data_IF_476791786321
#
_entry.id   IF_476791786321
#
_cell.length_a   1.000
_cell.length_b   1.000
_cell.length_c   1.000
_cell.angle_alpha   90.00
_cell.angle_beta   90.00
_cell.angle_gamma   90.00
#
_symmetry.space_group_name_H-M   'P 1'
#
loop_
_entity.id
_entity.type
_entity.pdbx_description
1 polymer ?
#
# COMPACT_ATOMS: atom_id res chain seq x y z
N UNK A 1 23.63 23.96 -6.19
CA UNK A 1 23.04 22.84 -6.63
C UNK A 1 24.19 21.90 -7.23
N UNK A 2 24.58 20.56 -7.66
CA UNK A 2 25.56 20.12 -8.50
C UNK A 2 25.28 20.40 -10.05
N UNK A 3 26.66 20.76 -10.75
CA UNK A 3 26.25 20.89 -12.54
C UNK A 3 26.10 20.00 -12.89
N UNK A 4 25.61 18.61 -13.02
CA UNK A 4 25.57 17.60 -13.78
C UNK A 4 24.32 17.17 -13.33
N UNK A 5 23.14 17.49 -12.26
CA UNK A 5 22.08 17.14 -11.67
C UNK A 5 20.99 16.68 -12.77
N UNK A 6 20.73 17.42 -13.71
CA UNK A 6 20.27 16.91 -15.24
C UNK A 6 20.29 15.68 -15.54
N UNK A 7 21.79 15.37 -15.71
CA UNK A 7 22.60 13.95 -15.97
C UNK A 7 22.12 12.99 -15.44
N UNK A 8 22.45 13.20 -14.02
CA UNK A 8 22.29 11.92 -12.92
C UNK A 8 20.63 11.58 -13.03
N UNK A 9 19.56 12.34 -13.41
CA UNK A 9 18.50 12.22 -12.95
C UNK A 9 17.67 11.15 -14.16
N UNK A 10 18.64 12.00 -15.71
CA UNK A 10 18.38 10.81 -16.81
C UNK A 10 18.62 9.60 -16.70
N UNK A 11 20.06 9.28 -16.24
CA UNK A 11 20.92 7.99 -16.28
C UNK A 11 20.35 6.56 -16.00
N UNK A 12 19.15 6.32 -15.60
CA UNK A 12 18.86 5.07 -14.71
C UNK A 12 18.13 4.74 -16.06
N UNK A 13 18.06 3.51 -16.43
CA UNK A 13 17.46 2.46 -16.97
C UNK A 13 16.02 2.80 -17.07
N UNK A 14 15.36 2.73 -18.16
CA UNK A 14 14.05 2.82 -18.41
C UNK A 14 12.78 1.49 -17.68
N UNK A 15 11.99 1.52 -16.77
CA UNK A 15 11.19 1.02 -16.47
C UNK A 15 10.59 -0.20 -17.00
N UNK A 16 10.54 -1.68 -17.03
CA UNK A 16 10.33 -2.74 -17.66
C UNK A 16 11.54 -3.29 -18.49
N UNK A 17 12.75 -2.53 -18.53
CA UNK A 17 13.93 -3.15 -19.13
C UNK A 17 14.11 -4.88 -19.05
N UNK A 18 13.74 -5.13 -17.22
CA UNK A 18 13.93 -6.43 -17.53
C UNK A 18 12.56 -7.57 -17.70
N UNK A 19 11.67 -6.93 -17.84
CA UNK A 19 10.51 -8.00 -18.60
C UNK A 19 10.64 -8.35 -20.34
N UNK A 20 11.00 -9.35 -20.03
CA UNK A 20 10.92 -10.29 -21.78
C UNK A 20 9.57 -10.25 -21.70
N UNK A 21 9.49 -10.06 -23.17
CA UNK A 21 7.97 -10.16 -23.70
C UNK A 21 7.44 -8.66 -24.51
N UNK A 22 7.23 -8.41 -25.46
CA UNK A 22 6.69 -7.27 -26.53
C UNK A 22 5.36 -7.22 -26.72
N UNK A 23 4.76 -8.16 -26.69
CA UNK A 23 3.01 -8.97 -27.28
C UNK A 23 2.87 -9.25 -28.46
N UNK A 24 4.37 -9.16 -29.38
CA UNK A 24 4.26 -9.80 -30.74
C UNK A 24 3.67 -10.88 -30.62
N UNK A 25 3.40 -12.12 -29.84
CA UNK A 25 2.41 -12.95 -30.71
C UNK A 25 1.27 -12.68 -30.46
N UNK A 26 0.48 -12.02 -29.86
CA UNK A 26 -0.72 -11.68 -29.71
C UNK A 26 -0.77 -10.70 -31.30
N UNK A 27 0.09 -9.81 -31.18
CA UNK A 27 0.24 -8.39 -32.12
C UNK A 27 0.55 -9.16 -33.71
N UNK A 28 0.53 -10.35 -33.87
CA UNK A 28 1.07 -11.07 -34.91
C UNK A 28 -0.06 -12.08 -35.12
N UNK A 29 -0.79 -12.48 -34.68
CA UNK A 29 -2.44 -13.22 -34.56
C UNK A 29 -3.02 -12.93 -35.40
N UNK A 30 -3.92 -13.76 -36.58
CA UNK A 30 -5.01 -13.35 -36.98
C UNK A 30 -6.10 -12.69 -35.97
N UNK A 31 -6.25 -12.74 -34.45
CA UNK A 31 -7.20 -12.52 -34.09
C UNK A 31 -7.01 -11.38 -33.39
N UNK A 32 -5.96 -10.32 -33.91
CA UNK A 32 -5.70 -8.76 -33.93
C UNK A 32 -5.90 -8.06 -34.96
N UNK A 33 -7.55 -7.28 -34.48
CA UNK A 33 -8.49 -6.72 -35.37
C UNK A 33 -7.35 -5.85 -36.45
N UNK A 34 -7.99 -5.38 -37.63
CA UNK A 34 -7.13 -4.72 -38.18
C UNK A 34 -6.72 -2.88 -38.05
N UNK A 35 -7.06 -3.03 -36.84
CA UNK A 35 -6.64 -1.22 -36.42
C UNK A 35 -6.66 -1.53 -35.07
N UNK A 36 -5.04 -1.54 -34.70
CA UNK A 36 -4.25 -1.82 -32.91
C UNK A 36 -3.92 -0.14 -32.54
N UNK A 37 -4.35 0.32 -31.58
CA UNK A 37 -3.59 1.24 -31.05
C UNK A 37 -2.09 0.44 -30.80
N UNK A 38 -1.30 1.77 -30.70
CA UNK A 38 -0.35 1.58 -30.59
C UNK A 38 0.25 0.82 -29.32
N UNK A 39 -0.20 0.97 -28.14
CA UNK A 39 0.08 -0.06 -26.46
C UNK A 39 -0.89 -1.32 -26.79
N UNK A 40 -1.97 -1.28 -27.78
CA UNK A 40 -3.20 -2.52 -27.59
C UNK A 40 -1.72 -3.85 -27.59
N UNK A 41 -1.72 -4.87 -26.98
CA UNK A 41 -0.98 -6.08 -26.94
C UNK A 41 0.31 -6.00 -26.24
N UNK A 42 0.69 -4.82 -25.72
CA UNK A 42 2.19 -4.71 -25.06
C UNK A 42 1.36 -5.07 -23.49
N UNK A 43 1.98 -6.15 -23.03
CA UNK A 43 1.87 -6.78 -21.79
C UNK A 43 2.57 -5.97 -20.97
N UNK A 44 3.76 -5.52 -21.11
CA UNK A 44 4.79 -4.65 -20.07
C UNK A 44 5.44 -3.62 -21.04
N UNK A 45 4.88 -2.32 -21.54
CA UNK A 45 5.56 -1.26 -22.02
C UNK A 45 6.70 -0.47 -21.03
N UNK A 46 7.84 -0.86 -21.28
CA UNK A 46 8.50 0.13 -21.01
C UNK A 46 8.24 1.89 -20.74
N UNK A 47 8.71 2.62 -19.46
CA UNK A 47 8.25 3.72 -18.38
C UNK A 47 9.10 4.24 -18.63
N UNK A 48 9.40 5.49 -18.59
CA UNK A 48 10.35 6.37 -17.80
C UNK A 48 10.90 5.71 -16.50
N UNK A 49 12.19 6.27 -16.15
CA UNK A 49 12.48 5.92 -15.02
C UNK A 49 13.46 6.73 -14.30
N UNK A 50 13.87 7.60 -13.43
CA UNK A 50 14.50 8.51 -13.25
C UNK A 50 15.11 8.30 -12.14
N UNK A 51 16.05 9.07 -11.64
CA UNK A 51 16.90 8.59 -10.13
C UNK A 51 16.43 10.07 -9.98
N UNK A 52 15.58 9.90 -9.10
CA UNK A 52 15.04 11.10 -7.96
C UNK A 52 15.89 10.87 -6.57
N UNK A 53 16.83 10.71 -6.24
CA UNK A 53 17.13 10.58 -5.34
C UNK A 53 18.37 11.62 -4.85
N UNK A 54 19.57 11.85 -5.74
CA UNK A 54 19.60 13.37 -6.05
C UNK A 54 19.29 14.36 -5.46
N UNK A 55 18.34 14.72 -6.67
CA UNK A 55 17.11 15.78 -6.18
C UNK A 55 16.49 15.83 -5.19
N UNK A 56 15.92 14.87 -4.58
CA UNK A 56 15.52 14.76 -3.20
C UNK A 56 16.45 15.10 -1.94
N UNK A 57 17.49 14.49 -1.54
CA UNK A 57 18.95 14.61 -1.12
C UNK A 57 19.05 16.28 -0.93
N UNK A 58 19.58 16.89 -1.80
CA UNK A 58 19.60 18.00 -2.40
C UNK A 58 18.04 18.86 -2.04
N UNK A 59 16.93 19.17 -1.85
CA UNK A 59 16.18 19.78 -1.49
C UNK A 59 15.81 19.14 0.04
N UNK A 60 16.23 18.36 0.83
CA UNK A 60 16.14 18.27 1.58
C UNK A 60 17.72 19.09 2.83
N UNK A 61 18.52 19.19 2.20
CA UNK A 61 19.13 20.07 2.67
C UNK A 61 19.31 21.55 2.50
N UNK A 62 17.94 22.16 1.96
CA UNK A 62 17.76 23.47 2.18
C UNK A 62 16.75 23.48 2.94
N UNK A 63 16.30 22.72 3.89
CA UNK A 63 15.17 22.53 5.10
C UNK A 63 15.96 24.41 5.68
N UNK A 64 15.05 25.16 6.25
CA UNK A 64 15.12 26.07 7.05
C UNK A 64 15.33 27.49 5.97
N UNK A 65 15.30 27.66 4.73
CA UNK A 65 15.68 28.44 3.79
C UNK A 65 14.08 28.52 3.02
N UNK A 66 14.20 30.48 2.53
CA UNK A 66 13.72 30.98 2.05
C UNK A 66 13.22 30.12 0.38
N UNK A 67 11.61 29.60 0.59
CA UNK A 67 11.76 28.77 -0.28
C UNK A 67 12.14 29.68 -1.89
N UNK A 68 12.00 31.06 -2.11
CA UNK A 68 12.07 31.39 -3.30
C UNK A 68 13.51 31.55 -3.64
N UNK A 69 14.58 31.42 -2.80
CA UNK A 69 15.64 31.48 -2.74
C UNK A 69 16.22 30.19 -3.28
N UNK A 70 15.78 29.13 -2.55
CA UNK A 70 16.23 27.62 -3.35
C UNK A 70 15.52 27.38 -4.87
N UNK A 71 14.32 28.16 -4.81
CA UNK A 71 13.92 27.94 -6.27
C UNK A 71 14.59 28.66 -7.22
N UNK A 72 15.16 29.94 -6.85
CA UNK A 72 15.44 30.64 -8.31
C UNK A 72 17.08 29.83 -8.20
N UNK A 73 17.71 29.00 -6.95
CA UNK A 73 19.28 28.38 -6.86
C UNK A 73 18.57 27.29 -7.88
N UNK A 74 17.47 26.70 -8.18
CA UNK A 74 16.97 25.66 -8.72
C UNK A 74 16.72 25.49 -10.16
N UNK A 75 16.57 26.68 -10.76
CA UNK A 75 16.34 27.54 -11.91
C UNK A 75 17.06 28.16 -12.20
N UNK A 76 18.50 28.44 -12.12
CA UNK A 76 19.67 29.07 -12.43
C UNK A 76 20.70 27.60 -12.84
N UNK A 77 20.26 26.48 -12.07
CA UNK A 77 21.21 25.41 -12.37
C UNK A 77 20.17 24.64 -13.75
N UNK A 78 19.26 24.68 -14.29
CA UNK A 78 18.35 24.14 -14.99
C UNK A 78 18.03 24.67 -15.99
N UNK A 79 18.20 24.09 -17.16
CA UNK A 79 17.46 25.10 -18.69
C UNK A 79 16.14 24.64 -19.06
N UNK A 80 15.34 25.49 -18.72
CA UNK A 80 13.86 25.05 -18.49
C UNK A 80 13.55 25.16 -20.09
N UNK A 81 14.31 25.42 -20.95
CA UNK A 81 14.02 25.29 -22.74
C UNK A 81 14.43 23.76 -23.31
N UNK A 82 15.29 22.99 -22.31
CA UNK A 82 15.19 21.43 -21.98
C UNK A 82 13.91 20.89 -22.00
N UNK A 83 13.23 20.01 -22.80
CA UNK A 83 11.94 19.40 -22.32
C UNK A 83 12.35 18.50 -21.15
N UNK A 84 13.36 17.54 -21.39
CA UNK A 84 14.34 16.53 -20.08
C UNK A 84 14.22 17.42 -18.66
N UNK A 85 14.82 18.85 -19.00
CA UNK A 85 15.49 19.20 -17.64
C UNK A 85 14.15 19.76 -17.00
N UNK A 86 13.50 20.33 -18.04
CA UNK A 86 11.53 20.97 -17.41
C UNK A 86 11.37 20.19 -16.82
N UNK A 87 11.45 18.98 -17.04
CA UNK A 87 10.46 18.07 -16.55
C UNK A 87 10.95 17.81 -14.72
N UNK A 88 12.09 17.86 -14.71
CA UNK A 88 12.95 18.22 -12.70
C UNK A 88 11.51 18.96 -11.97
N UNK A 89 11.62 20.11 -13.12
CA UNK A 89 10.47 20.69 -12.01
C UNK A 89 9.23 20.05 -11.85
N UNK A 90 8.44 18.83 -12.44
CA UNK A 90 7.45 18.18 -12.24
C UNK A 90 8.02 17.20 -11.34
N UNK A 91 8.96 16.43 -10.40
CA UNK A 91 9.27 16.38 -9.85
C UNK A 91 9.78 16.59 -8.33
N UNK A 92 9.78 18.30 -8.49
CA UNK A 92 9.83 18.98 -7.15
C UNK A 92 8.47 18.87 -6.68
N UNK A 93 7.48 19.41 -7.88
CA UNK A 93 6.36 18.80 -6.79
C UNK A 93 5.71 17.51 -5.93
N UNK A 94 6.59 16.56 -6.44
CA UNK A 94 6.38 15.68 -5.52
C UNK A 94 7.29 14.92 -4.54
N UNK A 95 8.15 16.38 -4.41
CA UNK A 95 8.66 16.25 -3.08
C UNK A 95 8.74 17.62 -1.71
N UNK A 96 7.78 18.40 -2.47
CA UNK A 96 7.70 19.78 -1.92
C UNK A 96 6.51 19.97 -2.04
N UNK A 97 5.48 20.53 -1.04
CA UNK A 97 4.17 21.07 -0.84
C UNK A 97 4.06 22.30 -1.19
N UNK A 98 4.16 23.35 -2.34
CA UNK A 98 4.05 24.37 -2.50
C UNK A 98 2.49 25.35 -2.21
N UNK A 99 2.09 24.90 -2.72
CA UNK A 99 0.20 25.54 -2.69
C UNK A 99 -0.38 24.58 -0.80
N UNK A 100 0.18 25.28 0.28
CA UNK A 100 -0.39 25.05 1.80
C UNK A 100 -1.26 26.62 1.92
N UNK A 101 -2.01 26.38 2.90
CA UNK A 101 -2.63 27.23 3.16
C UNK A 101 -2.77 27.13 5.03
N UNK A 102 -2.73 28.31 5.89
CA UNK A 102 -2.99 28.35 6.94
C UNK A 102 -4.64 28.29 7.28
N UNK A 103 -4.96 27.54 7.89
CA UNK A 103 -6.41 27.49 8.69
C UNK A 103 -6.80 27.04 10.04
N UNK A 104 -7.53 27.58 10.93
CA UNK A 104 -7.61 27.56 12.29
C UNK A 104 -5.79 27.08 12.82
N UNK A 105 -4.96 27.35 13.13
CA UNK A 105 -3.65 27.80 13.28
C UNK A 105 -2.74 26.77 12.50
N UNK A 106 -3.40 25.31 11.97
CA UNK A 106 -3.06 23.94 11.07
C UNK A 106 -2.73 24.12 9.65
N UNK A 107 -1.59 23.97 9.44
CA UNK A 107 -1.06 24.48 8.04
C UNK A 107 -1.77 22.83 7.29
N UNK A 108 -2.14 23.62 6.16
CA UNK A 108 -3.04 22.23 5.22
C UNK A 108 -2.65 22.31 3.52
N UNK A 109 -2.63 21.05 3.33
CA UNK A 109 -1.38 21.16 2.15
C UNK A 109 -2.72 20.59 0.99
N UNK A 110 -2.49 21.14 -0.38
CA UNK A 110 -3.91 20.51 -1.21
C UNK A 110 -3.40 18.89 -1.53
N UNK A 111 -3.99 18.20 -1.51
CA UNK A 111 -3.62 17.13 -2.85
C UNK A 111 -3.28 17.23 -4.08
N UNK A 112 -2.05 16.56 -4.73
CA UNK A 112 -1.50 16.61 -5.92
C UNK A 112 -2.15 15.88 -7.18
N UNK A 113 -3.17 15.58 -6.84
CA UNK A 113 -4.38 15.65 -7.59
C UNK A 113 -5.67 15.40 -7.12
N UNK A 114 -6.77 15.81 -8.08
CA UNK A 114 -8.13 15.86 -8.00
C UNK A 114 -8.51 15.22 -6.32
N UNK A 115 -8.86 16.26 -5.62
CA UNK A 115 -9.09 16.14 -4.25
C UNK A 115 -10.37 17.09 -3.61
N UNK A 116 -10.39 16.79 -2.21
CA UNK A 116 -11.58 18.25 -1.44
C UNK A 116 -10.95 19.51 -1.41
N UNK A 117 -11.75 20.22 -2.11
CA UNK A 117 -11.24 21.90 -2.03
C UNK A 117 -10.82 22.40 -0.66
N UNK A 118 -10.94 21.83 0.51
CA UNK A 118 -10.41 21.75 1.51
C UNK A 118 -8.96 21.51 1.99
N UNK A 119 -8.63 20.69 1.45
CA UNK A 119 -7.31 20.28 1.41
C UNK A 119 -6.90 19.33 2.67
N UNK A 120 -6.12 18.96 2.55
CA UNK A 120 -5.60 17.56 4.00
C UNK A 120 -4.87 18.46 5.14
N UNK A 121 -4.77 18.12 6.51
CA UNK A 121 -4.22 18.51 7.31
C UNK A 121 -2.41 18.00 7.07
N UNK A 122 -1.42 18.62 7.14
CA UNK A 122 -0.30 18.35 7.32
C UNK A 122 0.06 17.27 7.91
N UNK A 123 -0.44 17.08 8.98
CA UNK A 123 0.00 15.82 9.83
C UNK A 123 -0.72 14.63 9.28
N UNK A 124 -2.10 14.29 8.06
CA UNK A 124 -2.15 13.84 7.95
C UNK A 124 -2.20 13.60 6.56
N UNK A 125 -0.73 14.00 5.51
CA UNK A 125 -0.62 14.46 3.95
C UNK A 125 1.25 13.27 4.07
N UNK A 126 0.44 11.91 4.28
CA UNK A 126 1.86 10.70 4.16
C UNK A 126 2.80 10.52 2.89
N UNK A 127 2.51 11.78 1.54
CA UNK A 127 2.92 11.88 0.41
C UNK A 127 3.60 12.95 0.65
N UNK A 128 3.47 13.82 1.71
CA UNK A 128 4.54 15.76 1.95
C UNK A 128 5.60 15.38 2.73
N UNK A 129 6.76 15.52 2.01
CA UNK A 129 7.82 15.11 3.10
C UNK A 129 8.28 16.69 3.12
N UNK A 130 7.98 17.60 2.30
CA UNK A 130 8.90 19.10 2.68
C UNK A 130 7.57 20.00 2.27
N UNK A 131 7.14 21.20 2.84
CA UNK A 131 6.58 22.32 2.76
C UNK A 131 6.92 23.82 2.41
N UNK A 132 6.50 24.35 1.76
CA UNK A 132 6.62 26.38 2.11
C UNK A 132 5.94 26.24 3.37
N UNK A 133 5.78 26.88 4.49
CA UNK A 133 5.22 27.35 5.35
C UNK A 133 4.44 28.68 4.91
N UNK A 134 2.83 28.63 4.70
CA UNK A 134 2.49 29.88 3.84
C UNK A 134 2.70 31.00 4.12
N UNK A 135 2.75 31.29 5.63
CA UNK A 135 3.03 32.77 6.24
C UNK A 135 4.17 32.86 5.50
N UNK A 136 5.57 32.37 6.14
CA UNK A 136 7.19 32.41 6.28
C UNK A 136 7.47 32.42 4.72
N UNK A 137 7.29 31.57 3.87
CA UNK A 137 7.49 31.26 2.45
C UNK A 137 9.06 30.15 2.92
N UNK A 138 9.15 29.77 4.35
CA UNK A 138 10.34 29.02 4.92
C UNK A 138 10.13 27.40 4.52
N UNK A 139 10.91 26.69 3.59
CA UNK A 139 11.13 25.27 3.34
C UNK A 139 11.11 24.55 4.34
N UNK A 140 9.83 23.72 4.66
CA UNK A 140 10.10 23.22 6.20
C UNK A 140 10.15 21.18 5.72
N UNK A 141 10.63 20.83 7.03
CA UNK A 141 9.75 19.49 6.65
C UNK A 141 8.98 18.75 7.59
N UNK A 142 7.98 18.31 7.31
CA UNK A 142 6.88 17.31 7.88
C UNK A 142 7.22 16.26 9.11
N UNK A 143 7.05 17.51 9.90
CA UNK A 143 7.25 16.74 11.25
C UNK A 143 6.86 15.24 11.12
N UNK A 144 5.70 15.39 11.24
CA UNK A 144 4.61 14.35 11.43
C UNK A 144 4.61 13.40 10.22
N UNK A 145 5.28 13.28 9.67
CA UNK A 145 5.37 12.50 8.01
C UNK A 145 5.37 10.70 8.71
N UNK A 146 5.99 10.66 10.13
CA UNK A 146 6.27 9.21 10.29
C UNK A 146 4.81 8.63 11.03
N UNK A 147 3.61 9.49 11.27
CA UNK A 147 2.68 9.23 11.56
C UNK A 147 1.85 9.35 11.45
N UNK A 148 1.72 10.51 9.75
CA UNK A 148 0.72 9.94 8.99
C UNK A 148 0.83 8.81 7.95
N UNK A 149 2.08 8.39 7.75
CA UNK A 149 2.22 6.92 6.97
C UNK A 149 1.78 5.84 7.45
N UNK A 150 2.42 5.56 9.12
CA UNK A 150 1.91 4.58 9.54
C UNK A 150 0.22 4.82 9.92
N UNK A 151 -0.17 5.64 10.10
CA UNK A 151 -2.01 6.52 10.12
C UNK A 151 -2.27 5.26 8.42
N UNK A 152 -1.92 6.04 7.26
CA UNK A 152 -1.86 5.46 6.28
C UNK A 152 -2.40 4.13 6.08
N UNK A 153 -1.02 3.21 6.71
CA UNK A 153 -0.46 1.79 6.21
C UNK A 153 -1.57 1.10 7.48
N UNK A 154 -2.25 1.79 8.59
CA UNK A 154 -3.08 1.13 9.18
C UNK A 154 -4.83 0.78 8.35
N UNK A 155 -4.89 1.99 8.01
CA UNK A 155 -6.20 1.87 6.87
C UNK A 155 -5.94 1.34 5.70
N UNK A 156 -5.07 1.23 4.64
CA UNK A 156 -4.73 0.66 3.60
C UNK A 156 -4.87 -0.70 4.08
N UNK A 157 -4.06 -1.40 5.31
CA UNK A 157 -4.74 -2.72 5.65
C UNK A 157 -6.04 -2.67 6.04
N UNK A 158 -6.86 -2.19 6.56
CA UNK A 158 -7.88 -2.31 7.00
C UNK A 158 -8.77 -2.49 5.45
N UNK A 159 -8.63 -1.25 4.46
CA UNK A 159 -9.27 -1.60 3.19
C UNK A 159 -9.18 -2.79 2.68
N UNK A 160 -7.94 -3.34 3.00
CA UNK A 160 -7.36 -4.43 1.90
C UNK A 160 -7.97 -5.74 2.82
N UNK A 161 -8.90 -5.72 3.85
CA UNK A 161 -8.78 -7.16 4.67
C UNK A 161 -7.93 -7.65 5.44
N UNK A 162 -6.66 -6.78 5.23
CA UNK A 162 -5.29 -7.16 5.99
C UNK A 162 -5.34 -7.16 7.77
N UNK A 163 -6.61 -6.83 8.35
CA UNK A 163 -6.37 -6.94 9.89
C UNK A 163 -6.67 -8.35 10.07
N UNK A 164 -6.07 -9.05 10.58
CA UNK A 164 -6.12 -10.30 11.19
C UNK A 164 -8.01 -10.55 11.79
N UNK A 165 -8.65 -11.26 11.64
CA UNK A 165 -9.90 -11.26 12.07
C UNK A 165 -10.01 -11.96 13.66
N UNK A 166 -8.70 -12.46 13.71
CA UNK A 166 -8.51 -12.80 15.10
C UNK A 166 -6.56 -12.65 14.85
N UNK A 167 -6.14 -12.23 16.13
CA UNK A 167 -5.20 -12.72 16.69
C UNK A 167 -5.17 -13.79 17.32
N UNK A 168 -4.58 -14.90 16.43
CA UNK A 168 -4.23 -16.50 17.37
C UNK A 168 -2.60 -16.38 17.47
N UNK A 169 -2.90 -17.47 18.16
CA UNK A 169 -1.88 -18.27 19.08
C UNK A 169 -1.81 -19.99 18.37
N UNK A 170 -0.62 -20.60 17.48
CA UNK A 170 -0.41 -21.52 17.20
C UNK A 170 0.00 -22.15 18.45
N UNK A 171 -0.82 -23.29 18.55
CA UNK A 171 0.09 -24.04 19.87
C UNK A 171 0.28 -25.89 18.98
N UNK A 172 -0.12 -25.78 18.16
CA UNK A 172 0.18 -27.21 17.03
C UNK A 172 -0.49 -27.42 15.83
N UNK A 173 -0.36 -28.11 14.94
CA UNK A 173 -0.20 -28.24 13.63
C UNK A 173 -2.08 -28.45 13.66
N UNK A 174 -3.04 -28.85 14.75
CA UNK A 174 -4.25 -28.77 14.79
C UNK A 174 -5.18 -28.12 15.35
N UNK A 175 -4.79 -27.55 16.68
CA UNK A 175 -4.90 -26.73 17.63
C UNK A 175 -4.49 -24.71 17.73
N UNK A 176 -5.12 -24.29 17.99
CA UNK A 176 -4.66 -22.61 17.73
C UNK A 176 -5.42 -22.08 19.06
N UNK A 177 -5.19 -20.95 19.58
CA UNK A 177 -6.16 -20.08 20.55
C UNK A 177 -6.23 -18.98 20.09
N UNK A 178 -7.91 -18.58 19.74
CA UNK A 178 -8.11 -17.32 19.27
C UNK A 178 -8.89 -16.04 20.42
N UNK A 179 -8.65 -15.38 20.11
CA UNK A 179 -9.17 -14.06 20.98
C UNK A 179 -10.48 -13.46 20.33
N UNK A 180 -11.36 -13.68 20.78
CA UNK A 180 -12.80 -13.70 20.44
C UNK A 180 -13.93 -12.63 21.01
N UNK A 181 -14.21 -11.66 21.08
CA UNK A 181 -14.53 -10.35 21.61
C UNK A 181 -14.06 -10.17 23.28
N UNK A 182 -13.19 -10.44 23.45
CA UNK A 182 -12.04 -10.76 24.49
C UNK A 182 -12.16 -11.73 25.47
N UNK A 183 -13.18 -13.23 24.74
CA UNK A 183 -12.70 -14.21 25.35
C UNK A 183 -11.72 -15.34 24.61
N UNK A 184 -11.23 -15.99 25.72
CA UNK A 184 -10.14 -16.69 24.49
C UNK A 184 -10.70 -18.17 24.45
N UNK A 185 -10.44 -18.96 23.17
CA UNK A 185 -10.86 -20.38 22.83
C UNK A 185 -10.06 -20.94 22.08
N UNK A 186 -9.93 -21.91 22.58
CA UNK A 186 -9.21 -23.46 21.95
C UNK A 186 -10.16 -23.49 21.18
N UNK A 187 -9.37 -23.61 19.39
CA UNK A 187 -9.92 -24.14 18.32
C UNK A 187 -9.21 -24.90 17.99
N UNK A 188 -9.88 -25.74 17.69
CA UNK A 188 -9.16 -27.36 16.87
C UNK A 188 -9.77 -27.31 15.25
N UNK A 189 -8.73 -27.32 14.46
CA UNK A 189 -8.02 -27.01 12.90
C UNK A 189 -8.97 -28.65 12.51
N UNK A 190 -9.51 -28.76 11.50
CA UNK A 190 -9.70 -30.21 10.25
C UNK A 190 -9.05 -30.14 9.21
N UNK A 191 -8.65 -30.40 8.25
CA UNK A 191 -8.01 -30.17 7.12
C UNK A 191 -9.61 -30.69 6.08
N UNK A 192 -9.74 -29.82 5.23
CA UNK A 192 -11.13 -29.78 4.42
C UNK A 192 -10.78 -31.15 3.50
N UNK A 193 -11.83 -32.01 3.09
CA UNK A 193 -11.66 -33.27 2.92
C UNK A 193 -11.17 -33.04 0.89
N UNK A 194 -10.39 -33.94 0.53
CA UNK A 194 -10.61 -33.81 -0.78
C UNK A 194 -11.19 -33.68 -1.99
N UNK A 195 -10.88 -33.01 -2.71
CA UNK A 195 -12.23 -32.93 -3.66
C UNK A 195 -11.76 -34.32 -4.78
N UNK A 196 -12.42 -35.53 -4.59
CA UNK A 196 -12.83 -36.30 -5.48
C UNK A 196 -12.58 -36.49 -7.20
N UNK A 197 -12.73 -35.07 -7.91
CA UNK A 197 -12.81 -34.86 -9.30
C UNK A 197 -12.93 -33.51 -9.44
N UNK A 198 -12.69 -33.02 -10.36
CA UNK A 198 -13.57 -31.63 -10.93
C UNK A 198 -14.89 -31.37 -11.47
N UNK A 199 -15.62 -32.58 -11.45
CA UNK A 199 -17.24 -31.98 -11.56
C UNK A 199 -17.99 -32.04 -10.89
N UNK A 200 -17.83 -32.65 -9.49
CA UNK A 200 -17.95 -33.02 -8.41
C UNK A 200 -18.09 -31.81 -7.46
N UNK A 201 -19.36 -31.55 -6.68
CA UNK A 201 -19.79 -30.46 -5.66
C UNK A 201 -18.55 -30.27 -4.45
N UNK A 202 -18.61 -28.99 -4.47
CA UNK A 202 -17.25 -28.91 -3.19
C UNK A 202 -17.98 -29.18 -1.97
N UNK A 203 -16.99 -29.90 -1.36
CA UNK A 203 -17.87 -30.38 0.19
C UNK A 203 -17.42 -29.30 1.10
N UNK A 204 -19.08 -29.06 1.30
CA UNK A 204 -18.73 -27.97 2.63
C UNK A 204 -18.68 -28.54 3.96
N UNK A 205 -18.22 -27.60 4.88
CA UNK A 205 -18.03 -28.26 6.27
C UNK A 205 -18.96 -26.82 7.12
N UNK A 206 -19.15 -27.29 8.28
CA UNK A 206 -19.35 -26.31 9.18
C UNK A 206 -17.99 -25.57 9.82
N UNK A 207 -18.12 -24.10 9.77
CA UNK A 207 -17.22 -23.90 10.71
C UNK A 207 -17.46 -22.94 11.94
N UNK A 208 -17.18 -23.90 13.30
CA UNK A 208 -17.71 -23.85 14.35
C UNK A 208 -16.99 -21.86 15.38
N UNK A 209 -16.42 -22.01 14.80
CA UNK A 209 -15.79 -20.23 14.68
C UNK A 209 -16.44 -19.20 14.15
N UNK A 210 -16.57 -19.37 12.92
CA UNK A 210 -17.26 -18.46 11.77
C UNK A 210 -19.12 -18.92 12.32
N UNK A 211 -19.12 -19.77 12.46
CA UNK A 211 -20.84 -20.17 12.92
C UNK A 211 -21.82 -20.25 11.40
N UNK A 212 -20.68 -21.02 10.12
CA UNK A 212 -20.98 -20.86 8.77
C UNK A 212 -20.77 -21.75 8.14
N UNK A 213 -21.45 -22.57 7.02
CA UNK A 213 -20.96 -23.57 6.00
C UNK A 213 -20.43 -22.65 5.06
N UNK A 214 -18.58 -23.45 5.53
CA UNK A 214 -17.26 -23.10 3.99
C UNK A 214 -16.92 -24.10 3.59
N UNK A 215 -16.44 -24.01 2.09
CA UNK A 215 -15.73 -24.93 1.62
C UNK A 215 -14.24 -24.06 1.01
N UNK A 216 -13.56 -25.34 0.99
CA UNK A 216 -12.24 -24.79 0.16
C UNK A 216 -11.48 -23.60 -0.46
N UNK A 217 -12.73 -23.47 -1.43
CA UNK A 217 -12.47 -21.84 -1.85
C UNK A 217 -12.95 -20.70 -1.38
N UNK A 218 -14.36 -20.84 -0.52
CA UNK A 218 -14.61 -20.22 0.63
C UNK A 218 -15.99 -20.21 1.05
N UNK A 219 -16.97 -18.95 1.77
CA UNK A 219 -17.61 -19.27 2.56
C UNK A 219 -18.75 -19.67 1.29
N UNK A 220 -19.61 -20.77 1.44
CA UNK A 220 -20.79 -21.02 0.66
C UNK A 220 -21.93 -20.47 0.33
N UNK A 221 -22.37 -19.48 0.66
CA UNK A 221 -23.11 -18.52 0.46
C UNK A 221 -22.56 -17.06 0.38
N UNK A 222 -22.57 -16.76 -0.93
CA UNK A 222 -22.44 -14.90 -1.40
C UNK A 222 -21.46 -14.65 -0.46
N UNK A 223 -20.00 -14.42 -0.60
CA UNK A 223 -19.24 -13.91 0.43
C UNK A 223 -19.57 -12.35 0.38
N UNK A 224 -20.59 -11.79 1.16
CA UNK A 224 -20.79 -10.36 1.49
C UNK A 224 -19.69 -9.85 1.36
N UNK A 225 -19.40 -8.54 0.84
CA UNK A 225 -17.76 -8.40 0.82
C UNK A 225 -17.47 -7.76 2.18
N UNK A 226 -16.46 -8.30 2.62
CA UNK A 226 -15.44 -7.97 4.18
C UNK A 226 -15.53 -8.91 4.90
N UNK A 227 -15.81 -10.32 4.39
CA UNK A 227 -15.75 -11.73 5.22
C UNK A 227 -14.68 -12.32 5.71
N UNK A 228 -13.89 -12.61 6.35
CA UNK A 228 -12.30 -12.96 6.42
C UNK A 228 -11.84 -14.17 5.63
N UNK A 229 -10.90 -14.63 4.61
CA UNK A 229 -10.28 -15.83 4.32
C UNK A 229 -9.92 -16.73 5.13
N UNK A 230 -10.12 -18.13 4.75
CA UNK A 230 -9.37 -18.75 5.58
C UNK A 230 -7.91 -18.95 6.07
N UNK A 231 -7.13 -17.69 4.86
CA UNK A 231 -5.78 -17.62 5.57
C UNK A 231 -5.72 -16.50 6.35
N UNK A 232 -6.91 -15.23 6.95
CA UNK A 232 -6.88 -14.79 7.59
C UNK A 232 -7.69 -15.18 8.70
N UNK A 233 -8.35 -15.74 8.83
CA UNK A 233 -8.88 -17.03 10.25
C UNK A 233 -7.61 -17.34 10.52
N UNK A 234 -7.20 -18.54 9.76
CA UNK A 234 -6.49 -19.60 10.34
C UNK A 234 -4.58 -19.46 10.02
N UNK A 235 -4.18 -18.74 9.09
CA UNK A 235 -2.81 -18.89 8.79
C UNK A 235 -2.90 -19.76 7.37
N UNK A 236 -3.92 -20.67 7.27
CA UNK A 236 -4.11 -21.61 6.65
C UNK A 236 -5.08 -21.76 5.12
N UNK A 237 -5.21 -22.24 4.59
CA UNK A 237 -5.89 -22.08 2.88
C UNK A 237 -6.92 -23.38 3.02
N UNK A 238 -6.53 -24.50 3.89
CA UNK A 238 -6.40 -25.77 3.45
C UNK A 238 -7.27 -26.46 4.89
N UNK A 239 -7.77 -25.51 5.98
CA UNK A 239 -8.68 -26.12 7.09
C UNK A 239 -9.71 -25.31 7.70
N UNK A 240 -10.68 -25.75 8.55
CA UNK A 240 -11.42 -24.90 9.43
C UNK A 240 -12.03 -25.27 10.60
N UNK A 241 -12.07 -24.28 11.27
CA UNK A 241 -12.84 -24.83 12.62
C UNK A 241 -13.56 -25.76 13.01
N UNK A 242 -13.46 -27.00 13.67
CA UNK A 242 -14.18 -28.40 13.60
C UNK A 242 -15.05 -28.04 15.20
N UNK A 243 -13.92 -27.56 15.89
CA UNK A 243 -14.62 -27.79 17.70
C UNK A 243 -13.71 -26.54 18.07
N UNK A 244 -14.49 -26.15 19.34
CA UNK A 244 -14.22 -24.59 19.76
C UNK A 244 -14.17 -24.76 21.48
N UNK A 245 -13.24 -24.59 22.40
CA UNK A 245 -14.01 -24.29 23.75
C UNK A 245 -13.71 -23.39 24.56
N UNK A 246 -14.14 -22.39 25.50
CA UNK A 246 -13.73 -21.75 25.98
C UNK A 246 -12.63 -22.00 26.96
N UNK A 247 -11.53 -21.12 27.42
CA UNK A 247 -10.18 -21.41 27.92
C UNK A 247 -10.91 -20.43 29.26
N UNK A 248 -10.11 -20.61 30.40
CA UNK A 248 -10.58 -19.99 31.62
C UNK A 248 -8.99 -18.88 31.64
N UNK A 249 -9.65 -17.72 32.31
CA UNK A 249 -8.52 -16.84 32.80
C UNK A 249 -7.01 -17.59 33.16
N UNK A 250 -7.24 -18.61 34.09
CA UNK A 250 -6.45 -19.17 34.48
C UNK A 250 -4.90 -19.73 33.10
N UNK A 251 -6.13 -21.09 32.44
CA UNK A 251 -5.20 -21.53 31.91
C UNK A 251 -4.40 -20.36 30.46
N UNK A 252 -5.29 -19.58 30.36
CA UNK A 252 -4.74 -18.46 29.35
C UNK A 252 -3.66 -17.76 30.47
N UNK A 253 -3.53 -17.41 31.63
CA UNK A 253 -2.56 -16.78 32.21
C UNK A 253 -1.20 -17.69 32.40
N UNK A 254 -1.06 -18.76 32.21
CA UNK A 254 -0.41 -19.97 32.50
C UNK A 254 0.83 -19.83 31.54
N UNK A 255 -0.09 -19.42 30.06
CA UNK A 255 0.58 -19.68 28.60
C UNK A 255 1.11 -18.23 28.56
N UNK A 256 0.37 -17.43 28.23
CA UNK A 256 0.20 -15.98 27.55
C UNK A 256 1.09 -15.18 28.38
N UNK A 257 1.27 -15.63 30.13
CA UNK A 257 2.10 -14.28 31.14
C UNK A 257 0.44 -13.34 31.29
N UNK A 258 1.02 -12.67 31.88
CA UNK A 258 0.40 -11.09 32.41
C UNK A 258 -0.34 -10.20 31.57
N UNK A 259 0.23 -10.40 30.22
CA UNK A 259 -0.04 -9.64 29.12
C UNK A 259 -1.35 -10.13 28.13
N UNK A 260 -2.32 -10.76 28.75
CA UNK A 260 -3.44 -11.47 27.54
C UNK A 260 -4.70 -10.51 27.97
#
# INVERSE_FOLDING_TARGET
>A
MRDDMDKVIVERPRGGWRVQGDGRPWRNSPERGSHLGMKRGLQHPKWLSENLQPLKRWLHKQVHRPWDKVYAELCSGIDRRSTVQAHIFLHVDDFVARDTVLCDGEVRVRPYRWGTRDGVPLHEAPGVELFVHPVTGILLPNRRLREARAARRVDRAARRGDTPHAVYHLIDATTQWHCVDGCWFEVVLAKFPERAGTTQTEPRCYDVLRRCMVTRCGAARRSAPGLPTHFDMYGRHDVYAVAKRQLSRREVRARLGDAA
#
